data_IF_287873248340
#
_entry.id   IF_287873248340
#
_cell.length_a   1.000
_cell.length_b   1.000
_cell.length_c   1.000
_cell.angle_alpha   90.00
_cell.angle_beta   90.00
_cell.angle_gamma   90.00
#
_symmetry.space_group_name_H-M   'P 1'
#
loop_
_entity.id
_entity.type
_entity.pdbx_description
1 polymer ?
#
# COMPACT_ATOMS: atom_id res chain seq x y z
N UNK A 1 1.57 -1.09 7.22
CA UNK A 1 1.86 -1.69 8.44
C UNK A 1 1.73 -3.60 6.87
N UNK A 2 2.80 -4.27 7.51
CA UNK A 2 3.34 -5.45 6.74
C UNK A 2 2.29 -6.76 6.93
N UNK A 3 2.01 -7.14 5.69
CA UNK A 3 2.05 -8.63 5.03
C UNK A 3 3.14 -9.38 5.47
N UNK A 4 4.12 -8.89 5.57
CA UNK A 4 5.73 -9.83 5.89
C UNK A 4 5.83 -10.44 7.39
N UNK A 5 5.53 -11.93 7.09
CA UNK A 5 6.23 -12.39 8.73
C UNK A 5 7.07 -12.36 9.02
N UNK A 6 7.28 -12.27 10.17
CA UNK A 6 8.75 -12.08 10.63
C UNK A 6 9.06 -13.08 11.68
N UNK A 7 10.42 -13.59 12.47
CA UNK A 7 10.53 -13.86 13.76
C UNK A 7 11.63 -13.32 14.11
N UNK A 8 11.47 -13.46 16.25
CA UNK A 8 12.23 -12.15 16.89
C UNK A 8 13.94 -13.30 16.56
N UNK A 9 14.96 -12.45 16.43
CA UNK A 9 16.54 -13.25 16.76
C UNK A 9 16.94 -12.22 17.99
N UNK A 10 17.74 -13.35 18.70
CA UNK A 10 18.40 -12.67 20.12
C UNK A 10 20.02 -12.49 19.78
N UNK A 11 20.57 -12.10 18.49
CA UNK A 11 21.71 -11.67 18.12
C UNK A 11 21.38 -10.64 16.99
N UNK A 12 22.61 -9.47 16.49
CA UNK A 12 22.37 -9.01 15.58
C UNK A 12 20.94 -8.02 15.05
N UNK A 13 20.14 -8.61 13.79
CA UNK A 13 18.93 -8.21 13.50
C UNK A 13 18.01 -8.50 14.44
N UNK A 14 17.18 -7.78 15.39
CA UNK A 14 16.29 -8.17 16.52
C UNK A 14 14.89 -8.75 15.80
N UNK A 15 14.68 -8.28 14.52
CA UNK A 15 13.70 -8.44 13.27
C UNK A 15 14.09 -9.30 12.20
N UNK A 16 14.09 -10.22 11.97
CA UNK A 16 14.41 -10.80 10.49
C UNK A 16 12.99 -11.11 9.84
N UNK A 17 12.70 -10.80 8.79
CA UNK A 17 11.41 -11.04 8.04
C UNK A 17 11.72 -12.69 7.33
N UNK A 18 10.38 -13.50 6.87
CA UNK A 18 10.79 -14.55 7.02
C UNK A 18 11.26 -14.30 5.42
N UNK A 19 11.53 -13.36 4.28
CA UNK A 19 11.80 -13.33 3.31
C UNK A 19 13.38 -12.25 3.39
N UNK A 20 14.27 -12.84 2.97
CA UNK A 20 15.88 -12.02 3.47
C UNK A 20 15.60 -10.67 2.43
N UNK A 21 14.84 -10.83 1.20
CA UNK A 21 14.65 -9.52 0.69
C UNK A 21 14.24 -8.26 1.25
N UNK A 22 13.24 -8.74 2.07
CA UNK A 22 12.41 -7.45 3.14
C UNK A 22 13.41 -6.89 4.29
N UNK A 23 14.70 -7.39 4.66
CA UNK A 23 15.65 -7.24 6.17
C UNK A 23 16.11 -5.94 5.62
N UNK A 24 15.74 -4.96 4.95
CA UNK A 24 15.98 -3.63 4.91
C UNK A 24 14.79 -2.81 4.95
N UNK A 25 13.56 -3.44 4.71
CA UNK A 25 12.53 -2.93 4.51
C UNK A 25 11.87 -2.78 5.78
N UNK A 26 11.37 -3.41 6.33
CA UNK A 26 11.01 -2.66 8.39
C UNK A 26 11.59 -2.01 8.76
N UNK A 27 10.97 -0.81 9.82
CA UNK A 27 11.46 -0.30 9.94
C UNK A 27 11.56 1.25 9.38
N UNK A 28 10.91 1.42 7.94
CA UNK A 28 11.15 2.69 7.32
C UNK A 28 10.04 3.53 7.87
N UNK A 29 10.91 4.62 7.69
CA UNK A 29 10.11 5.96 8.22
C UNK A 29 8.89 6.55 7.32
N UNK A 30 9.01 5.66 6.00
CA UNK A 30 7.78 6.20 4.67
C UNK A 30 6.64 5.89 4.84
N UNK A 31 5.89 6.24 4.90
CA UNK A 31 4.16 5.87 5.10
C UNK A 31 4.13 5.02 3.69
N UNK A 32 3.94 4.09 3.84
CA UNK A 32 3.20 2.77 2.89
C UNK A 32 2.02 2.95 1.88
N UNK A 33 1.54 2.44 0.92
CA UNK A 33 0.31 2.84 0.50
C UNK A 33 -0.42 1.98 1.73
N UNK A 34 -0.32 1.15 2.27
CA UNK A 34 -1.03 0.22 3.23
C UNK A 34 -1.57 0.59 4.50
N UNK A 35 -0.67 1.79 5.05
CA UNK A 35 -0.83 3.26 5.97
C UNK A 35 -1.85 3.40 5.61
N UNK A 36 -1.77 4.52 4.62
CA UNK A 36 -2.97 5.53 4.08
C UNK A 36 -4.21 3.90 4.12
N UNK A 37 -4.42 3.29 2.85
CA UNK A 37 -5.31 2.62 2.69
C UNK A 37 -6.29 1.59 4.37
N UNK A 38 -5.09 1.48 5.03
CA UNK A 38 -5.98 1.08 6.54
C UNK A 38 -6.54 2.10 6.99
N UNK A 39 -6.21 3.48 7.04
CA UNK A 39 -6.62 4.47 7.30
C UNK A 39 -7.93 4.79 6.48
N UNK A 40 -7.81 4.78 5.58
CA UNK A 40 -9.29 4.73 4.34
C UNK A 40 -10.14 4.03 4.82
N UNK A 41 -10.03 2.33 4.96
CA UNK A 41 -10.92 1.13 5.05
C UNK A 41 -11.52 1.57 6.83
N UNK A 42 -10.66 2.28 7.94
CA UNK A 42 -11.05 2.20 8.91
C UNK A 42 -12.06 2.88 9.35
N UNK A 43 -11.82 4.04 8.39
CA UNK A 43 -12.64 5.28 8.52
C UNK A 43 -13.90 5.53 7.62
N UNK A 44 -13.81 4.23 6.82
CA UNK A 44 -14.90 3.95 5.83
C UNK A 44 -14.69 5.04 4.37
N UNK A 45 -13.84 5.91 4.57
CA UNK A 45 -13.74 7.00 3.61
C UNK A 45 -13.73 6.52 1.76
N UNK A 46 -13.92 5.54 1.72
CA UNK A 46 -14.32 5.04 -0.35
C UNK A 46 -15.75 4.98 0.14
N UNK A 47 -17.07 5.34 1.17
CA UNK A 47 -18.20 5.22 0.82
C UNK A 47 -18.79 6.65 0.74
N UNK A 48 -17.35 7.88 0.45
CA UNK A 48 -17.99 9.32 -0.61
C UNK A 48 -17.79 8.86 -2.10
N UNK A 49 -17.10 7.68 -2.64
CA UNK A 49 -17.21 7.41 -4.18
C UNK A 49 -18.88 6.26 -4.33
N UNK A 50 -19.46 6.44 -5.26
CA UNK A 50 -20.32 6.41 -5.43
C UNK A 50 -20.20 4.87 -6.33
N UNK A 51 -21.55 4.99 -7.44
CA UNK A 51 -21.65 3.95 -8.54
C UNK A 51 -20.88 4.85 -9.34
N UNK A 52 -19.86 4.46 -10.20
CA UNK A 52 -19.45 5.01 -11.62
C UNK A 52 -17.85 5.69 -10.74
N UNK A 53 -17.33 5.18 -9.95
CA UNK A 53 -16.01 5.25 -9.20
C UNK A 53 -14.91 4.59 -10.11
N UNK A 54 -13.59 5.08 -10.10
CA UNK A 54 -12.83 4.54 -10.78
C UNK A 54 -12.57 3.05 -10.33
N UNK A 55 -12.15 1.99 -11.42
CA UNK A 55 -12.09 0.63 -10.95
C UNK A 55 -10.28 0.55 -11.18
N UNK A 56 -9.71 0.01 -9.51
CA UNK A 56 -8.35 0.16 -9.44
C UNK A 56 -8.29 -1.24 -10.07
N UNK A 57 -6.88 -1.25 -10.27
CA UNK A 57 -5.93 -2.37 -10.76
C UNK A 57 -4.46 -2.32 -10.12
N UNK A 58 -3.88 -3.81 -9.83
CA UNK A 58 -2.78 -3.99 -8.99
C UNK A 58 -3.11 -3.53 -7.97
N UNK A 59 -4.11 -4.01 -6.84
CA UNK A 59 -4.68 -3.44 -5.84
C UNK A 59 -4.56 -1.92 -5.26
N UNK A 60 -4.83 -1.52 -6.60
CA UNK A 60 -4.95 0.22 -6.10
C UNK A 60 -6.09 0.28 -5.43
N UNK A 61 -6.61 1.68 -4.82
CA UNK A 61 -7.68 1.68 -4.14
C UNK A 61 -9.08 3.16 -4.65
N UNK A 62 -9.89 3.32 -5.00
CA UNK A 62 -10.03 4.43 -5.25
C UNK A 62 -9.81 5.78 -4.25
N UNK A 63 -9.76 6.76 -5.09
CA UNK A 63 -8.96 7.98 -4.28
C UNK A 63 -10.15 8.67 -3.41
N UNK A 64 -10.10 8.79 -2.57
CA UNK A 64 -11.55 9.24 -1.69
C UNK A 64 -11.91 10.87 -2.00
N UNK A 65 -10.44 11.28 -2.31
CA UNK A 65 -10.47 12.92 -2.65
C UNK A 65 -11.00 13.26 -4.55
N UNK A 66 -10.82 12.08 -5.37
CA UNK A 66 -11.00 12.38 -6.43
C UNK A 66 -11.49 11.14 -7.00
N UNK A 67 -12.60 10.54 -6.55
CA UNK A 67 -13.62 9.11 -7.32
C UNK A 67 -13.27 9.02 -8.57
N UNK A 68 -12.64 9.32 -9.88
CA UNK A 68 -12.45 9.46 -10.81
C UNK A 68 -10.93 8.60 -11.02
N UNK A 69 -10.03 8.24 -9.85
CA UNK A 69 -8.64 8.05 -9.90
C UNK A 69 -8.25 7.29 -8.57
N UNK A 70 -7.39 6.45 -8.92
CA UNK A 70 -6.70 5.33 -7.82
C UNK A 70 -5.87 6.04 -7.10
N UNK A 71 -5.45 5.65 -5.47
CA UNK A 71 -4.50 5.69 -4.95
C UNK A 71 -3.69 4.60 -5.65
N UNK A 72 -2.39 5.06 -5.77
CA UNK A 72 -1.61 3.54 -6.46
C UNK A 72 -0.72 3.07 -5.47
N UNK A 73 0.01 1.59 -5.34
CA UNK A 73 1.04 1.19 -4.76
C UNK A 73 2.19 1.27 -5.23
N UNK A 74 3.20 1.37 -4.38
CA UNK A 74 4.30 1.99 -4.99
C UNK A 74 5.05 1.40 -6.33
N UNK A 75 5.30 1.70 -7.11
CA UNK A 75 5.54 1.02 -8.90
C UNK A 75 3.94 0.96 -9.89
N UNK A 76 3.17 1.35 -9.12
CA UNK A 76 2.04 1.54 -10.13
C UNK A 76 1.57 2.92 -10.54
N UNK A 77 1.06 3.33 -11.65
CA UNK A 77 0.55 4.48 -12.24
C UNK A 77 -0.34 4.87 -12.83
N UNK A 78 -0.98 5.89 -13.08
CA UNK A 78 -2.18 5.78 -14.53
C UNK A 78 -3.14 6.26 -13.53
N UNK A 79 -4.58 6.29 -13.98
CA UNK A 79 -5.29 7.23 -13.43
C UNK A 79 -6.14 5.47 -12.44
N UNK A 80 -6.09 4.32 -13.48
CA UNK A 80 -6.38 2.68 -13.00
C UNK A 80 -5.08 2.29 -12.09
N UNK A 81 -3.90 2.92 -11.90
CA UNK A 81 -2.61 2.00 -11.58
C UNK A 81 -2.73 0.67 -12.50
N UNK A 82 -3.12 0.78 -13.68
CA UNK A 82 -2.41 -0.02 -14.66
C UNK A 82 -1.44 0.01 -15.40
N UNK A 83 -0.76 1.51 -15.20
CA UNK A 83 0.50 1.63 -15.85
C UNK A 83 1.76 1.10 -14.95
N UNK A 84 2.98 0.66 -15.86
CA UNK A 84 4.64 0.83 -14.74
C UNK A 84 4.97 2.11 -14.60
N UNK A 85 5.23 2.45 -13.74
CA UNK A 85 5.79 3.65 -13.42
C UNK A 85 7.34 3.32 -14.14
N UNK A 86 7.76 4.13 -14.87
CA UNK A 86 9.22 3.85 -15.31
C UNK A 86 10.13 5.02 -14.96
N UNK A 87 10.87 4.61 -13.70
CA UNK A 87 11.59 5.56 -12.82
C UNK A 87 13.18 5.46 -13.12
#
# INVERSE_FOLDING_TARGET
MLTSKFRFSPGGNSLIPLEGQYLRTLGSRVTSFYDIKTINDHYNCHAKCGAGSAVCTNGGEPNPRNCAACNCPAGYGGALCDQRLNW
#
